data_IF_633624652792
#
_entry.id   IF_633624652792
#
_cell.length_a   1.000
_cell.length_b   1.000
_cell.length_c   1.000
_cell.angle_alpha   90.00
_cell.angle_beta   90.00
_cell.angle_gamma   90.00
#
_symmetry.space_group_name_H-M   'P 1'
#
loop_
_entity.id
_entity.type
_entity.pdbx_description
1 polymer ?
#
# COMPACT_ATOMS: atom_id res chain seq x y z
N UNK A 1 -10.34 8.06 25.86
CA UNK A 1 -9.82 9.18 25.54
C UNK A 1 -8.40 9.38 25.14
N UNK A 2 -7.84 8.77 24.05
CA UNK A 2 -6.21 9.10 24.18
C UNK A 2 -5.95 10.11 23.74
N UNK A 3 -5.10 10.88 24.07
CA UNK A 3 -4.59 12.15 23.98
C UNK A 3 -3.49 11.96 22.64
N UNK A 4 -4.40 11.96 21.58
CA UNK A 4 -3.36 12.21 20.26
C UNK A 4 -2.60 13.88 20.59
N UNK A 5 -1.07 13.01 20.86
CA UNK A 5 -0.41 14.46 20.82
C UNK A 5 -0.67 15.96 19.33
N UNK A 6 -0.46 16.68 19.49
CA UNK A 6 -0.96 17.46 18.57
C UNK A 6 -0.03 17.10 17.44
N UNK A 7 -0.21 17.15 16.39
CA UNK A 7 0.64 16.64 15.30
C UNK A 7 1.29 17.71 14.88
N UNK A 8 2.75 17.73 14.85
CA UNK A 8 4.08 18.62 15.03
C UNK A 8 4.83 18.28 13.63
N UNK A 9 4.32 18.74 12.25
CA UNK A 9 4.76 18.77 11.11
C UNK A 9 4.06 17.73 9.72
N UNK A 10 4.40 17.25 9.45
CA UNK A 10 4.12 16.58 7.87
C UNK A 10 4.79 15.56 7.08
N UNK A 11 6.10 15.18 8.04
CA UNK A 11 6.38 14.43 7.38
C UNK A 11 6.28 13.05 8.25
N UNK A 12 6.70 11.74 7.21
CA UNK A 12 6.20 10.45 7.97
C UNK A 12 7.17 10.09 8.03
N UNK A 13 7.92 10.22 9.19
CA UNK A 13 9.26 9.53 9.90
C UNK A 13 9.76 7.77 9.89
N UNK A 14 8.21 7.18 9.58
CA UNK A 14 8.11 5.81 9.27
C UNK A 14 7.96 5.38 7.82
N UNK A 15 8.41 6.37 7.03
CA UNK A 15 8.97 5.80 5.32
C UNK A 15 9.89 6.53 4.85
N UNK A 16 10.23 5.51 4.10
CA UNK A 16 12.04 5.97 3.41
C UNK A 16 11.53 5.65 1.74
N UNK A 17 12.90 6.97 1.19
CA UNK A 17 12.72 6.85 -0.49
C UNK A 17 13.57 6.07 -0.85
N UNK A 18 13.10 5.13 -1.60
CA UNK A 18 14.54 4.01 -2.87
C UNK A 18 13.98 4.94 -3.86
N UNK A 19 15.66 6.20 -5.01
CA UNK A 19 15.52 5.85 -5.83
C UNK A 19 15.53 5.04 -6.90
N UNK A 20 14.85 4.88 -7.94
CA UNK A 20 15.22 3.98 -9.44
C UNK A 20 15.45 4.68 -10.62
N UNK A 21 16.89 4.47 -10.90
CA UNK A 21 17.05 5.56 -12.17
C UNK A 21 18.00 4.99 -12.96
N UNK A 22 18.09 5.60 -14.13
CA UNK A 22 18.34 5.21 -15.56
C UNK A 22 17.39 4.36 -16.03
N UNK A 23 17.65 4.66 -17.63
CA UNK A 23 17.39 4.19 -18.97
C UNK A 23 16.36 2.97 -18.97
N UNK A 24 16.55 1.89 -18.41
CA UNK A 24 15.16 0.88 -18.26
C UNK A 24 14.58 0.91 -16.97
N UNK A 25 14.90 1.97 -15.83
CA UNK A 25 14.04 1.99 -14.84
C UNK A 25 12.83 1.48 -14.90
N UNK A 26 11.90 2.24 -15.67
CA UNK A 26 10.36 2.24 -15.73
C UNK A 26 10.12 0.82 -16.27
N UNK A 27 11.03 0.14 -17.26
CA UNK A 27 10.33 -0.74 -17.93
C UNK A 27 10.73 -2.10 -17.09
N UNK A 28 11.74 -2.05 -15.97
CA UNK A 28 12.19 -2.62 -14.88
C UNK A 28 11.04 -3.07 -13.89
N UNK A 29 10.61 -1.87 -13.51
CA UNK A 29 9.42 -2.06 -12.57
C UNK A 29 8.30 -2.58 -12.89
N UNK A 30 8.15 -1.83 -14.50
CA UNK A 30 6.73 -2.19 -15.31
C UNK A 30 6.17 -3.90 -15.35
N UNK A 31 7.46 -4.77 -15.11
CA UNK A 31 7.61 -6.20 -14.78
C UNK A 31 7.73 -6.68 -13.68
N UNK A 32 7.20 -6.22 -12.56
CA UNK A 32 7.60 -6.62 -11.15
C UNK A 32 6.16 -6.07 -10.45
N UNK A 33 5.68 -5.16 -10.84
CA UNK A 33 4.77 -4.35 -9.85
C UNK A 33 3.41 -4.56 -10.55
N UNK A 34 2.50 -4.23 -9.45
CA UNK A 34 0.89 -4.62 -10.18
C UNK A 34 0.41 -3.26 -10.69
N UNK A 35 0.75 -2.39 -10.50
CA UNK A 35 0.45 -0.69 -11.16
C UNK A 35 1.26 -1.05 -12.37
N UNK A 36 0.68 0.00 -13.41
CA UNK A 36 1.39 0.41 -14.75
C UNK A 36 2.27 1.71 -14.65
N UNK A 37 3.68 1.29 -14.49
CA UNK A 37 4.91 2.04 -14.63
C UNK A 37 5.08 3.22 -15.69
N UNK A 38 4.63 2.65 -16.73
CA UNK A 38 4.83 3.44 -17.74
C UNK A 38 3.89 4.69 -18.03
N UNK A 39 2.51 4.84 -17.69
CA UNK A 39 1.82 5.29 -17.40
C UNK A 39 1.47 6.63 -15.97
N UNK A 40 3.23 6.13 -15.33
CA UNK A 40 3.19 7.04 -14.20
C UNK A 40 3.32 8.75 -14.78
N UNK A 41 2.90 9.51 -13.76
CA UNK A 41 2.68 11.22 -14.27
C UNK A 41 3.50 11.96 -13.04
N UNK A 42 4.10 12.72 -13.45
CA UNK A 42 4.56 14.09 -12.42
C UNK A 42 3.06 14.35 -11.52
N UNK A 43 3.17 13.94 -10.30
CA UNK A 43 1.65 14.49 -9.33
C UNK A 43 0.47 13.58 -9.29
N UNK A 44 0.79 12.65 -9.68
CA UNK A 44 0.08 11.68 -9.62
C UNK A 44 0.47 10.25 -9.52
N UNK A 45 0.52 9.94 -8.01
CA UNK A 45 1.19 8.27 -7.23
C UNK A 45 0.45 7.49 -7.21
N UNK A 46 1.13 6.32 -7.00
CA UNK A 46 0.39 5.13 -7.57
C UNK A 46 0.76 3.91 -6.41
N UNK A 47 -0.41 4.01 -5.46
CA UNK A 47 0.11 2.38 -4.65
C UNK A 47 -0.08 0.99 -5.30
N UNK A 48 0.65 0.33 -5.08
CA UNK A 48 1.28 -0.59 -5.61
C UNK A 48 2.13 -1.71 -5.11
N UNK A 49 2.12 -3.14 -5.45
CA UNK A 49 2.49 -4.41 -4.75
C UNK A 49 3.55 -4.64 -5.40
N UNK A 50 4.77 -5.07 -4.77
CA UNK A 50 6.02 -6.44 -5.47
C UNK A 50 5.04 -7.96 -4.50
N UNK A 51 5.10 -8.71 -5.40
CA UNK A 51 4.61 -10.42 -4.98
C UNK A 51 5.27 -11.00 -5.41
N UNK A 52 4.59 -12.51 -4.84
CA UNK A 52 5.31 -13.73 -5.19
C UNK A 52 4.68 -14.16 -6.11
N UNK A 53 5.60 -14.88 -7.30
CA UNK A 53 5.06 -15.50 -8.34
C UNK A 53 3.23 -16.16 -7.98
N UNK A 54 3.28 -16.64 -7.16
CA UNK A 54 1.94 -17.03 -6.62
C UNK A 54 0.82 -15.71 -5.90
N UNK A 55 1.32 -14.52 -6.27
CA UNK A 55 0.17 -13.60 -6.11
C UNK A 55 0.09 -12.80 -5.02
N UNK A 56 0.79 -13.07 -3.83
CA UNK A 56 0.84 -13.12 -2.33
C UNK A 56 1.42 -11.52 -2.11
N UNK A 57 1.37 -11.31 -1.15
CA UNK A 57 2.16 -9.43 -0.72
C UNK A 57 3.31 -9.36 -0.27
N UNK A 58 4.62 -9.28 -1.03
CA UNK A 58 5.56 -8.90 -0.64
C UNK A 58 6.03 -7.61 0.23
N UNK A 59 5.56 -6.64 -0.57
CA UNK A 59 5.80 -5.36 -0.14
C UNK A 59 4.56 -4.56 -0.61
N UNK A 60 4.57 -3.79 -0.38
CA UNK A 60 3.77 -2.51 -0.47
C UNK A 60 4.18 -1.27 -1.08
N UNK A 61 4.14 0.00 -1.28
CA UNK A 61 4.74 1.24 -1.80
C UNK A 61 4.34 2.06 -2.63
N UNK A 62 4.39 3.42 -2.49
CA UNK A 62 4.01 4.15 -3.51
C UNK A 62 4.90 4.73 -4.17
N UNK A 63 4.42 4.93 -5.92
CA UNK A 63 5.59 5.03 -6.89
C UNK A 63 4.75 6.45 -7.20
N UNK A 64 6.10 7.50 -7.34
CA UNK A 64 6.51 8.83 -7.59
C UNK A 64 7.28 9.41 -8.92
N UNK A 65 6.38 9.82 -9.80
CA UNK A 65 7.35 10.18 -10.87
C UNK A 65 8.83 11.40 -10.63
N UNK A 66 10.02 11.90 -10.75
CA UNK A 66 10.46 12.25 -10.80
C UNK A 66 11.34 12.51 -12.09
N UNK A 67 11.21 13.41 -13.01
CA UNK A 67 11.77 13.34 -14.06
C UNK A 67 11.53 11.58 -14.96
N UNK A 68 12.69 11.67 -14.90
CA UNK A 68 12.98 10.53 -15.57
C UNK A 68 13.02 8.72 -14.49
N UNK A 69 13.22 9.42 -13.44
CA UNK A 69 13.59 8.83 -12.05
C UNK A 69 11.51 8.67 -11.84
N UNK A 70 11.93 7.24 -10.79
CA UNK A 70 10.69 6.95 -9.88
C UNK A 70 11.20 7.06 -8.34
N UNK A 71 10.38 7.71 -7.59
CA UNK A 71 10.77 7.74 -6.25
C UNK A 71 9.56 6.48 -5.77
N UNK A 72 10.27 5.86 -4.51
CA UNK A 72 9.19 4.72 -3.97
C UNK A 72 9.34 5.14 -2.15
N UNK A 73 8.22 5.02 -2.39
CA UNK A 73 7.91 5.44 -1.08
C UNK A 73 7.26 4.20 -0.26
N UNK A 74 8.37 3.78 0.60
CA UNK A 74 8.29 2.38 1.09
C UNK A 74 8.36 2.62 3.01
N UNK A 75 7.95 1.55 2.91
CA UNK A 75 8.22 1.13 5.08
C UNK A 75 9.35 1.45 5.20
N UNK A 76 10.13 2.42 6.00
CA UNK A 76 11.53 2.59 6.52
C UNK A 76 12.29 1.49 6.96
N UNK A 77 11.42 0.54 7.66
CA UNK A 77 12.49 -0.44 7.99
C UNK A 77 12.65 -1.56 7.25
N UNK A 78 11.91 -1.12 6.02
CA UNK A 78 11.97 -2.35 5.15
C UNK A 78 12.71 -1.99 3.64
N UNK A 79 12.96 -0.71 3.18
CA UNK A 79 13.48 -0.01 2.35
C UNK A 79 14.55 -0.68 2.09
N UNK A 80 15.52 -1.39 2.58
CA UNK A 80 17.06 -1.87 1.93
C UNK A 80 16.60 -3.40 1.49
N UNK A 81 15.58 -4.05 2.48
CA UNK A 81 15.20 -5.39 2.42
C UNK A 81 14.80 -4.94 0.83
N UNK A 82 13.30 -4.35 0.60
CA UNK A 82 13.40 -4.11 -0.85
C UNK A 82 14.08 -3.89 -2.07
N UNK A 83 15.29 -2.73 -1.61
CA UNK A 83 16.14 -2.30 -2.67
C UNK A 83 16.91 -3.88 -2.93
N UNK A 84 17.40 -4.76 -1.82
CA UNK A 84 18.30 -6.29 -2.14
C UNK A 84 17.46 -6.75 -2.98
N UNK A 85 15.57 -6.69 -2.41
CA UNK A 85 14.75 -7.51 -3.54
C UNK A 85 14.59 -7.05 -4.83
N UNK A 86 14.48 -6.00 -4.97
CA UNK A 86 14.50 -5.53 -6.41
C UNK A 86 15.97 -6.06 -6.92
N UNK A 87 17.03 -5.26 -6.16
CA UNK A 87 18.50 -6.00 -7.57
C UNK A 87 18.54 -6.92 -7.79
N UNK A 88 17.84 -8.40 -7.19
CA UNK A 88 17.80 -9.77 -7.81
C UNK A 88 17.17 -9.68 -8.72
N UNK A 89 16.30 -8.89 -9.31
CA UNK A 89 15.26 -8.77 -10.71
C UNK A 89 16.54 -8.22 -11.56
N UNK A 90 17.33 -7.22 -10.97
CA UNK A 90 17.91 -6.24 -12.22
C UNK A 90 19.17 -6.76 -13.45
N UNK A 91 19.43 -8.13 -13.19
CA UNK A 91 20.44 -8.31 -13.42
C UNK A 91 21.07 -7.67 -14.03
N UNK A 92 21.23 -7.73 -15.65
CA UNK A 92 22.35 -6.96 -16.80
C UNK A 92 21.76 -5.30 -16.89
N UNK A 93 20.46 -5.50 -16.52
CA UNK A 93 19.66 -3.81 -16.75
C UNK A 93 20.76 -2.45 -16.11
N UNK A 94 19.93 -1.62 -17.25
CA UNK A 94 20.86 -0.30 -16.43
C UNK A 94 20.13 0.58 -15.70
N UNK A 95 19.77 -0.31 -14.89
CA UNK A 95 18.84 0.28 -13.47
C UNK A 95 20.25 0.57 -11.99
N UNK A 96 20.30 1.99 -11.46
CA UNK A 96 20.99 2.03 -10.06
C UNK A 96 18.97 2.31 -9.03
N UNK A 97 19.62 1.12 -7.62
CA UNK A 97 18.70 1.29 -6.93
C UNK A 97 19.03 2.20 -5.56
N UNK A 98 18.98 3.19 -5.48
CA UNK A 98 19.62 3.88 -4.30
C UNK A 98 18.54 3.94 -2.79
N UNK A 99 19.32 4.31 -1.73
CA UNK A 99 18.34 5.53 -0.92
C UNK A 99 18.01 7.16 -1.41
N UNK A 100 17.21 7.67 -1.22
CA UNK A 100 17.14 9.16 -1.72
C UNK A 100 16.86 9.54 0.05
N UNK A 101 18.03 10.01 0.79
CA UNK A 101 17.69 10.87 1.97
C UNK A 101 17.63 12.05 2.02
N UNK A 102 17.63 13.11 1.05
CA UNK A 102 17.57 14.58 0.32
C UNK A 102 15.88 14.67 0.37
N UNK A 103 15.18 14.03 0.39
CA UNK A 103 13.41 14.14 0.49
C UNK A 103 12.92 13.00 1.30
N UNK A 104 11.46 13.57 1.46
CA UNK A 104 10.33 12.55 2.81
C UNK A 104 9.06 12.68 2.18
N UNK A 105 8.78 11.49 2.50
CA UNK A 105 6.87 11.00 2.25
C UNK A 105 6.33 12.18 3.44
N UNK A 106 5.65 13.03 3.12
CA UNK A 106 4.80 14.35 3.85
C UNK A 106 2.81 13.93 4.31
N UNK A 107 2.37 13.99 4.79
CA UNK A 107 1.18 13.81 4.97
C UNK A 107 0.32 15.08 5.42
N UNK A 108 -0.98 15.26 4.98
CA UNK A 108 -2.03 16.54 5.83
C UNK A 108 -3.46 15.98 5.26
N UNK A 109 -4.28 15.75 6.45
CA UNK A 109 -5.49 16.32 5.92
C UNK A 109 -5.91 17.61 5.20
N UNK A 110 -5.09 18.65 5.68
CA UNK A 110 -5.24 20.47 5.15
C UNK A 110 -3.92 20.43 4.60
N UNK A 111 -3.97 19.88 2.99
CA UNK A 111 -3.42 20.58 2.09
C UNK A 111 -3.70 20.19 0.37
N UNK A 112 -4.83 21.41 -0.07
CA UNK A 112 -5.35 21.18 -0.88
C UNK A 112 -5.17 21.14 -1.92
N UNK A 113 -3.56 22.02 -2.14
CA UNK A 113 -2.16 21.73 -3.52
C UNK A 113 -2.05 20.49 -3.70
N UNK A 114 -1.68 19.41 -2.99
CA UNK A 114 -1.20 18.16 -2.50
C UNK A 114 -2.17 17.47 -3.62
N UNK A 115 -1.33 16.72 -3.98
CA UNK A 115 -2.33 15.38 -4.51
C UNK A 115 -2.74 14.40 -3.13
N UNK A 116 -3.62 14.05 -3.71
CA UNK A 116 -4.54 12.63 -2.87
C UNK A 116 -3.73 11.59 -2.48
N UNK A 117 -3.84 11.13 -1.25
CA UNK A 117 -2.88 9.69 -1.20
C UNK A 117 -3.73 8.72 -2.44
N UNK A 118 -3.11 8.43 -3.39
CA UNK A 118 -3.76 7.24 -4.59
C UNK A 118 -4.40 6.09 -4.23
N UNK A 119 -4.81 5.84 -2.77
CA UNK A 119 -5.41 4.75 -2.60
C UNK A 119 -6.80 5.05 -2.14
N UNK A 120 -7.40 6.04 -1.31
CA UNK A 120 -8.51 6.56 -0.92
C UNK A 120 -8.75 7.97 -0.45
N UNK A 121 -9.28 8.88 -1.12
CA UNK A 121 -9.53 10.29 -1.13
C UNK A 121 -9.59 11.03 0.29
N UNK A 122 -10.09 10.01 1.37
CA UNK A 122 -10.75 9.93 2.41
C UNK A 122 -9.27 10.06 3.14
N UNK A 123 -8.09 9.56 2.63
CA UNK A 123 -6.86 9.38 3.23
C UNK A 123 -5.90 10.73 3.64
N UNK A 124 -6.89 11.35 2.80
CA UNK A 124 -6.11 13.38 2.70
C UNK A 124 -4.84 13.02 1.47
N UNK A 125 -4.57 14.02 1.57
CA UNK A 125 -2.75 14.32 0.76
C UNK A 125 -1.84 13.59 1.17
N UNK A 126 -0.75 13.77 -0.02
CA UNK A 126 0.26 12.72 0.50
C UNK A 126 1.52 13.91 -0.70
N UNK A 127 2.93 13.87 -0.45
CA UNK A 127 3.38 14.39 -1.24
C UNK A 127 5.21 13.83 -0.97
N UNK A 128 5.70 14.02 -1.92
CA UNK A 128 7.00 14.26 -1.61
C UNK A 128 7.88 15.76 -1.73
N UNK A 129 8.69 16.10 -0.23
CA UNK A 129 9.33 17.18 -0.50
C UNK A 129 10.76 16.78 0.52
N UNK A 130 11.39 18.03 0.64
CA UNK A 130 12.81 18.10 1.75
C UNK A 130 11.96 17.59 2.95
N UNK A 131 12.38 16.99 4.07
CA UNK A 131 11.97 16.87 5.18
C UNK A 131 12.37 17.94 5.79
N UNK A 132 10.68 18.12 7.04
CA UNK A 132 10.46 18.85 7.65
C UNK A 132 10.69 18.44 9.54
N UNK A 133 10.51 19.45 10.34
CA UNK A 133 10.81 18.84 11.34
C UNK A 133 9.36 18.73 11.89
N UNK A 134 9.26 17.80 13.10
CA UNK A 134 8.19 16.86 12.79
C UNK A 134 8.10 15.58 12.73
N UNK A 135 6.50 14.86 13.07
CA UNK A 135 6.05 13.33 13.01
C UNK A 135 5.02 13.71 12.65
N UNK A 136 4.45 13.14 11.32
CA UNK A 136 2.91 13.20 11.24
C UNK A 136 2.74 11.37 11.16
N UNK A 137 4.15 10.53 11.15
CA UNK A 137 2.97 9.23 10.94
C UNK A 137 2.52 8.70 12.13
N UNK A 138 2.61 8.76 13.56
CA UNK A 138 1.97 8.32 14.49
C UNK A 138 -0.16 8.78 14.02
N UNK A 139 -0.28 10.18 13.79
CA UNK A 139 -1.65 10.70 13.49
C UNK A 139 -2.34 9.67 12.13
N UNK A 140 -1.11 9.82 11.01
CA UNK A 140 -1.53 9.18 9.57
C UNK A 140 -2.19 7.67 9.84
N UNK A 141 -1.02 6.46 10.98
CA UNK A 141 -1.51 5.26 11.26
C UNK A 141 -2.45 5.70 11.98
N UNK A 142 -3.08 6.36 12.93
CA UNK A 142 -4.11 6.11 13.52
C UNK A 142 -5.91 6.50 12.53
N UNK A 143 -5.66 7.57 11.80
CA UNK A 143 -6.35 7.74 10.50
C UNK A 143 -6.54 6.47 9.65
N UNK A 144 -5.48 6.43 8.91
CA UNK A 144 -5.98 5.11 7.85
C UNK A 144 -6.32 4.06 8.45
N UNK A 145 -6.08 3.74 9.69
CA UNK A 145 -6.49 2.28 10.27
C UNK A 145 -7.67 2.50 10.83
N UNK A 146 -8.38 3.83 11.22
CA UNK A 146 -10.32 4.30 11.03
C UNK A 146 -10.66 3.96 9.72
N UNK A 147 -10.38 4.19 9.07
CA UNK A 147 -10.27 4.16 7.52
C UNK A 147 -10.66 2.48 7.03
N UNK A 148 -9.88 1.95 8.00
CA UNK A 148 -9.50 0.83 7.15
C UNK A 148 -8.64 0.43 6.36
N UNK A 149 -7.64 0.88 5.47
CA UNK A 149 -6.47 0.88 5.13
C UNK A 149 -4.96 0.23 5.83
N UNK A 150 -4.57 -0.87 5.31
CA UNK A 150 -3.38 -1.30 5.91
C UNK A 150 -2.46 -1.20 5.26
N UNK A 151 -1.32 -1.10 5.52
CA UNK A 151 0.16 -0.91 4.69
C UNK A 151 1.14 -1.27 5.56
N UNK A 152 2.57 -2.04 4.85
CA UNK A 152 3.83 -2.40 5.46
C UNK A 152 3.61 -4.00 5.81
N UNK A 153 4.11 -4.50 5.67
CA UNK A 153 4.69 -5.77 5.88
C UNK A 153 3.80 -6.77 6.94
N UNK A 154 3.76 -5.47 8.46
CA UNK A 154 3.13 -6.16 9.41
C UNK A 154 1.70 -6.54 9.69
N UNK A 155 1.34 -5.03 8.72
CA UNK A 155 -0.06 -5.49 8.34
C UNK A 155 -0.88 -6.38 7.53
N UNK A 156 -0.09 -5.98 6.48
CA UNK A 156 -0.43 -6.30 5.25
C UNK A 156 -0.05 -8.44 5.05
N UNK A 157 0.63 -8.59 5.86
CA UNK A 157 1.39 -10.30 5.41
C UNK A 157 2.43 -10.32 4.70
N UNK A 158 3.59 -10.61 4.70
CA UNK A 158 4.63 -10.83 4.10
C UNK A 158 4.69 -12.28 3.55
N UNK A 159 4.02 -12.45 2.51
CA UNK A 159 4.06 -13.76 1.51
C UNK A 159 3.11 -14.57 2.33
N UNK A 160 1.87 -14.21 3.14
CA UNK A 160 0.64 -14.92 3.74
C UNK A 160 -0.53 -14.34 3.13
N UNK A 161 -0.57 -13.48 2.51
CA UNK A 161 -2.00 -12.86 1.43
C UNK A 161 -1.96 -12.69 0.48
N UNK A 162 -2.96 -12.98 -0.47
CA UNK A 162 -2.81 -12.71 -1.23
C UNK A 162 -3.51 -11.07 -1.96
N UNK A 163 -2.80 -10.73 -3.04
CA UNK A 163 -2.53 -9.12 -3.09
C UNK A 163 -4.01 -8.54 -3.08
N UNK A 164 -5.10 -9.12 -3.73
CA UNK A 164 -6.83 -9.03 -3.79
C UNK A 164 -7.05 -9.29 -2.30
N UNK A 165 -6.90 -10.10 -2.10
CA UNK A 165 -7.39 -9.77 -0.17
C UNK A 165 -7.05 -9.23 0.72
N UNK A 166 -6.18 -8.40 0.22
CA UNK A 166 -5.34 -6.57 0.73
C UNK A 166 -6.40 -5.63 0.84
N UNK A 167 -7.58 -5.89 -0.05
CA UNK A 167 -8.66 -4.77 -0.63
C UNK A 167 -7.88 -3.92 -1.86
N UNK A 168 -6.86 -4.92 -2.35
CA UNK A 168 -6.00 -4.18 -3.48
C UNK A 168 -6.39 -3.58 -4.26
N UNK A 169 -7.64 -3.61 -4.94
CA UNK A 169 -8.48 -3.29 -6.31
C UNK A 169 -9.61 -2.14 -5.93
N UNK A 170 -9.77 -2.58 -4.79
CA UNK A 170 -10.66 -0.79 -4.10
C UNK A 170 -9.84 0.00 -4.17
N UNK A 171 -8.80 -0.35 -3.81
CA UNK A 171 -7.36 0.75 -2.86
C UNK A 171 -6.91 1.21 -3.97
N UNK A 172 -7.16 0.75 -5.77
CA UNK A 172 -6.49 1.08 -6.46
C UNK A 172 -4.75 0.70 -6.51
N UNK A 173 -4.91 -0.45 -5.99
CA UNK A 173 -3.40 -1.55 -6.07
C UNK A 173 -3.11 -2.38 -7.30
N UNK A 174 -4.11 -2.10 -8.34
CA UNK A 174 -3.60 -3.07 -9.77
C UNK A 174 -4.29 -1.96 -10.99
N UNK A 175 -3.49 -2.53 -11.70
CA UNK A 175 -4.03 -2.61 -13.41
C UNK A 175 -3.81 -3.95 -13.96
N UNK A 176 -5.18 -4.16 -14.72
CA UNK A 176 -5.37 -5.42 -15.05
C UNK A 176 -4.95 -5.67 -16.81
N UNK A 177 -4.66 -4.52 -17.28
CA UNK A 177 -4.49 -4.36 -19.17
C UNK A 177 -2.82 -3.94 -18.95
N UNK A 178 -2.37 -3.25 -17.71
CA UNK A 178 -0.57 -3.18 -17.98
C UNK A 178 0.31 -4.57 -18.68
N UNK A 179 -0.10 -4.88 -19.23
CA UNK A 179 1.06 -6.18 -19.13
C UNK A 179 1.32 -7.16 -18.09
N UNK A 180 2.43 -7.74 -18.45
CA UNK A 180 2.73 -9.19 -17.31
C UNK A 180 3.34 -8.57 -16.10
N UNK A 181 3.77 -8.97 -15.29
CA UNK A 181 4.31 -8.81 -13.98
C UNK A 181 4.41 -10.20 -12.84
N UNK A 182 5.35 -10.15 -12.08
CA UNK A 182 5.16 -11.26 -11.45
C UNK A 182 4.15 -11.66 -10.73
N UNK A 183 3.44 -12.49 -10.62
CA UNK A 183 2.37 -12.88 -9.77
C UNK A 183 0.69 -12.74 -10.08
N UNK A 184 0.92 -12.04 -11.29
CA UNK A 184 -0.21 -11.64 -12.30
C UNK A 184 -1.40 -12.76 -12.76
N UNK A 185 -0.25 -14.21 -12.70
CA UNK A 185 -1.91 -14.96 -13.01
C UNK A 185 -2.39 -15.25 -12.06
N UNK A 186 -2.79 -15.10 -10.79
CA UNK A 186 -3.19 -15.78 -9.97
C UNK A 186 -4.25 -14.59 -9.05
N UNK A 187 -3.54 -13.34 -9.67
CA UNK A 187 -3.95 -11.90 -9.62
C UNK A 187 -5.60 -11.75 -10.36
N UNK A 188 -5.03 -11.61 -11.83
CA UNK A 188 -5.78 -11.93 -12.78
C UNK A 188 -6.91 -12.91 -13.06
N UNK A 189 -6.70 -14.39 -12.27
CA UNK A 189 -7.82 -15.30 -12.23
C UNK A 189 -8.44 -14.79 -11.38
N UNK A 190 -8.43 -14.31 -10.10
CA UNK A 190 -9.19 -13.92 -8.82
C UNK A 190 -10.45 -12.83 -9.48
N UNK A 191 -9.80 -12.02 -9.81
CA UNK A 191 -10.40 -10.55 -10.44
C UNK A 191 -11.71 -11.52 -11.52
N UNK A 192 -10.88 -12.30 -12.57
CA UNK A 192 -12.34 -12.38 -13.96
C UNK A 192 -12.50 -13.35 -13.67
N UNK A 193 -12.35 -14.78 -12.75
CA UNK A 193 -13.00 -16.00 -12.38
C UNK A 193 -13.46 -16.17 -11.14
N UNK A 194 -13.15 -15.98 -10.34
CA UNK A 194 -13.14 -16.10 -9.06
C UNK A 194 -13.58 -15.10 -8.58
N UNK A 195 -14.55 -14.54 -7.46
CA UNK A 195 -14.70 -13.71 -6.33
C UNK A 195 -14.00 -13.55 -5.54
N UNK A 196 -13.23 -12.58 -4.48
CA UNK A 196 -12.69 -12.00 -3.50
C UNK A 196 -13.17 -13.22 -2.07
N UNK A 197 -12.76 -14.31 -2.23
CA UNK A 197 -13.51 -14.64 -0.77
C UNK A 197 -13.13 -14.53 1.01
N UNK A 198 -11.99 -13.86 0.79
CA UNK A 198 -11.22 -13.47 1.57
C UNK A 198 -10.98 -11.69 1.84
N UNK A 199 -10.99 -11.30 2.87
CA UNK A 199 -10.39 -9.49 3.06
C UNK A 199 -10.25 -9.73 4.49
N UNK A 200 -9.07 -9.02 3.87
CA UNK A 200 -8.30 -8.28 5.09
C UNK A 200 -9.36 -7.24 6.07
N UNK A 201 -9.62 -6.85 7.61
CA UNK A 201 -10.58 -6.07 8.09
C UNK A 201 -10.23 -6.30 9.56
N UNK A 202 -10.28 -4.66 9.93
CA UNK A 202 -9.74 -4.37 11.53
C UNK A 202 -11.30 -4.56 12.11
N UNK A 203 -10.84 -5.42 13.17
CA UNK A 203 -11.84 -5.33 14.17
C UNK A 203 -11.52 -5.00 15.57
N UNK A 204 -12.33 -4.76 16.50
CA UNK A 204 -12.11 -4.84 18.05
C UNK A 204 -11.42 -5.93 18.56
N UNK A 205 -10.47 -5.52 19.08
CA UNK A 205 -9.46 -6.65 20.11
C UNK A 205 -9.95 -7.46 20.50
N UNK A 206 -11.12 -7.34 21.29
CA UNK A 206 -12.12 -7.83 22.54
C UNK A 206 -13.01 -9.30 21.32
N UNK A 207 -12.86 -8.66 20.02
CA UNK A 207 -13.84 -9.61 19.54
C UNK A 207 -12.60 -10.49 18.01
N UNK A 208 -11.73 -10.55 18.77
CA UNK A 208 -11.10 -11.32 17.70
C UNK A 208 -10.84 -12.52 17.61
N UNK A 209 -10.30 -13.16 16.54
CA UNK A 209 -10.26 -14.56 16.51
C UNK A 209 -8.89 -14.67 15.84
N UNK A 210 -7.84 -15.41 17.17
CA UNK A 210 -6.63 -16.06 17.35
C UNK A 210 -6.36 -16.63 15.68
N UNK A 211 -7.25 -17.25 15.16
CA UNK A 211 -7.01 -18.43 13.92
C UNK A 211 -7.37 -17.11 12.73
N UNK A 212 -7.60 -16.29 12.34
CA UNK A 212 -7.95 -15.33 11.29
C UNK A 212 -6.84 -14.11 11.63
N UNK A 213 -6.37 -13.56 12.89
CA UNK A 213 -5.40 -12.75 13.10
C UNK A 213 -3.90 -12.42 12.54
N UNK A 214 -4.18 -11.72 11.90
CA UNK A 214 -2.83 -11.54 11.42
C UNK A 214 -1.75 -10.23 11.84
N UNK A 215 -2.34 -9.53 11.91
CA UNK A 215 -1.58 -8.26 12.98
C UNK A 215 -2.42 -7.89 14.26
N UNK A 216 -1.78 -7.13 15.48
CA UNK A 216 -2.31 -6.64 16.54
C UNK A 216 -1.72 -5.33 16.53
N UNK A 217 -2.86 -4.31 17.47
CA UNK A 217 -2.68 -3.40 16.96
C UNK A 217 -3.19 -2.60 18.52
N UNK A 218 -2.42 -2.86 19.28
CA UNK A 218 -2.88 -3.29 20.39
C UNK A 218 -2.48 -1.83 21.04
N UNK A 219 -2.12 -0.61 21.21
CA UNK A 219 -2.56 1.27 21.37
C UNK A 219 -3.82 1.79 20.82
N UNK A 220 -4.59 0.92 20.24
CA UNK A 220 -5.53 1.31 19.44
C UNK A 220 -6.95 0.21 19.45
N UNK A 221 -6.31 -0.81 20.28
CA UNK A 221 -7.16 -1.75 20.53
C UNK A 221 -8.00 -2.75 19.24
N UNK A 222 -7.68 -2.76 18.19
CA UNK A 222 -7.69 -3.54 17.05
C UNK A 222 -6.88 -4.92 16.96
N UNK A 223 -7.73 -5.86 16.18
CA UNK A 223 -7.16 -6.85 15.47
C UNK A 223 -7.17 -6.47 13.91
N UNK A 224 -6.00 -6.86 12.66
CA UNK A 224 -6.61 -6.98 11.59
C UNK A 224 -6.22 -8.87 10.96
N UNK A 225 -7.51 -9.07 10.70
CA UNK A 225 -7.73 -10.58 10.25
C UNK A 225 -8.28 -10.59 9.61
N UNK A 226 -7.53 -11.51 8.48
CA UNK A 226 -8.32 -12.07 7.17
C UNK A 226 -9.44 -13.11 7.16
N UNK A 227 -10.83 -12.62 7.08
CA UNK A 227 -12.16 -13.04 7.42
C UNK A 227 -12.93 -13.21 6.24
N UNK A 228 -13.30 -14.45 5.70
CA UNK A 228 -14.21 -14.95 5.08
C UNK A 228 -15.48 -13.67 4.42
N UNK A 229 -15.44 -13.22 3.53
CA UNK A 229 -16.92 -12.71 2.97
C UNK A 229 -18.21 -12.64 3.54
N UNK A 230 -18.48 -14.06 3.39
CA UNK A 230 -19.98 -14.29 4.10
C UNK A 230 -19.77 -14.24 6.08
N UNK A 231 -18.25 -13.95 6.47
CA UNK A 231 -18.53 -14.09 7.89
C UNK A 231 -18.24 -12.54 8.37
N UNK A 232 -18.08 -11.50 7.45
CA UNK A 232 -18.00 -10.30 7.69
C UNK A 232 -19.37 -9.21 7.41
N UNK A 233 -20.07 -8.50 8.83
CA UNK A 233 -20.96 -7.77 8.88
C UNK A 233 -20.67 -6.44 7.68
N UNK A 234 -21.25 -6.33 6.98
CA UNK A 234 -21.12 -5.11 6.48
C UNK A 234 -21.20 -3.81 7.09
N UNK A 235 -22.19 -3.82 8.00
CA UNK A 235 -22.36 -2.45 8.90
C UNK A 235 -20.86 -2.34 10.07
N UNK A 236 -20.34 -3.20 10.22
CA UNK A 236 -18.95 -2.88 10.80
C UNK A 236 -17.78 -2.15 10.08
N UNK A 237 -17.74 -1.92 9.19
CA UNK A 237 -16.37 -1.81 7.71
C UNK A 237 -16.89 -0.32 7.32
N UNK A 238 -15.48 0.06 6.86
CA UNK A 238 -16.37 1.31 6.23
C UNK A 238 -17.19 1.16 4.78
N UNK A 239 -17.49 2.60 4.79
CA UNK A 239 -18.48 2.75 3.43
C UNK A 239 -17.85 1.98 2.05
N UNK A 240 -16.14 2.39 2.11
CA UNK A 240 -15.66 2.27 0.63
C UNK A 240 -15.99 0.61 0.61
N UNK A 241 -15.51 -0.20 1.83
CA UNK A 241 -15.20 -1.63 1.67
C UNK A 241 -16.81 -2.32 1.82
N UNK A 242 -17.21 -1.71 2.50
CA UNK A 242 -18.96 -2.53 2.71
C UNK A 242 -19.42 -2.17 1.27
N UNK A 243 -19.48 -1.02 0.53
CA UNK A 243 -20.15 -0.94 -0.84
C UNK A 243 -19.28 -2.13 -1.79
N UNK A 244 -17.93 -2.40 -1.81
CA UNK A 244 -17.38 -3.46 -2.55
C UNK A 244 -17.91 -4.46 -2.83
N UNK A 245 -18.30 -4.87 -0.86
CA UNK A 245 -18.84 -6.49 -0.56
C UNK A 245 -19.82 -6.84 -1.33
N UNK A 246 -20.75 -5.46 -1.35
CA UNK A 246 -22.57 -5.39 -1.20
C UNK A 246 -22.48 -5.70 -3.01
N UNK A 247 -21.33 -4.93 -3.78
CA UNK A 247 -21.94 -5.19 -5.51
C UNK A 247 -20.97 -6.54 -5.72
N UNK A 248 -20.16 -6.87 -4.72
CA UNK A 248 -19.32 -7.92 -5.18
C UNK A 248 -20.46 -9.23 -5.15
N UNK A 249 -21.47 -9.43 -4.06
CA UNK A 249 -22.70 -10.15 -3.47
C UNK A 249 -23.95 -10.35 -4.52
N UNK A 250 -23.95 -8.86 -5.70
CA UNK A 250 -24.56 -8.90 -6.60
C UNK A 250 -24.68 -9.34 -8.05
N UNK A 251 -23.53 -9.38 -8.37
CA UNK A 251 -22.53 -10.27 -9.26
C UNK A 251 -23.05 -11.94 -9.34
#
# INVERSE_FOLDING_TARGET
>A
MSYLKPMTGTTLTDRALLRISGEEAKAFLQGLLTRDVLALKAGEPRWTGLLTPQGKALFDFILWADGDDILVDCEATQADTLAKRLALYRLRRKVVIAREDGLAAHWSLEAPDKPLDPRLPALGHRWIAAPEPGDAAPAFRVHRLALGVFEGIAELGQDQNLWLETNAEELCGVDYDKGCYVGQENTARMHYRNKVNRRLVAVPLAQADAKRQRAIVSDLGLSIELRRVEDIDPATLPDWLATAIESQAAE
#
